data_IF_635894736126
#
_entry.id   IF_635894736126
#
_cell.length_a   1.000
_cell.length_b   1.000
_cell.length_c   1.000
_cell.angle_alpha   90.00
_cell.angle_beta   90.00
_cell.angle_gamma   90.00
#
_symmetry.space_group_name_H-M   'P 1'
#
loop_
_entity.id
_entity.type
_entity.pdbx_description
1 polymer ?
#
# COMPACT_ATOMS: atom_id res chain seq x y z
N UNK A 1 5.32 -20.22 13.59
CA UNK A 1 4.97 -20.54 12.02
C UNK A 1 6.03 -20.59 11.42
N UNK A 2 5.83 -21.46 9.97
CA UNK A 2 7.07 -21.09 9.10
C UNK A 2 7.42 -19.72 8.39
N UNK A 3 8.31 -19.02 8.06
CA UNK A 3 8.95 -18.11 8.16
C UNK A 3 8.34 -17.85 6.59
N UNK A 4 7.91 -16.28 5.92
CA UNK A 4 7.09 -16.60 4.83
C UNK A 4 6.10 -17.44 3.85
N UNK A 5 5.15 -18.22 4.99
CA UNK A 5 4.25 -19.10 4.62
C UNK A 5 3.01 -18.22 3.93
N UNK A 6 2.47 -16.69 4.42
CA UNK A 6 1.91 -15.96 4.03
C UNK A 6 2.75 -15.12 3.06
N UNK A 7 3.73 -14.88 2.71
CA UNK A 7 4.20 -13.97 1.88
C UNK A 7 3.87 -14.13 0.54
N UNK A 8 4.11 -12.45 0.33
CA UNK A 8 4.02 -12.67 -1.73
C UNK A 8 5.05 -11.76 -1.52
N UNK A 9 5.77 -12.44 -3.22
CA UNK A 9 6.95 -12.28 -3.35
C UNK A 9 6.52 -11.12 -4.54
N UNK A 10 8.05 -10.50 -5.09
CA UNK A 10 7.65 -9.56 -6.18
C UNK A 10 7.80 -10.76 -7.97
N UNK A 11 7.91 -11.15 -8.16
CA UNK A 11 7.75 -12.24 -8.75
C UNK A 11 6.32 -12.63 -9.04
N UNK A 12 5.43 -12.63 -8.24
CA UNK A 12 3.91 -13.00 -7.87
C UNK A 12 3.32 -11.70 -8.28
N UNK A 13 3.71 -10.37 -7.81
CA UNK A 13 3.44 -9.40 -8.35
C UNK A 13 3.71 -8.94 -9.54
N UNK A 14 5.00 -9.50 -10.31
CA UNK A 14 5.69 -9.28 -11.57
C UNK A 14 4.88 -9.68 -12.85
N UNK A 15 4.25 -10.73 -12.00
CA UNK A 15 3.42 -11.57 -12.83
C UNK A 15 2.07 -11.12 -13.80
N UNK A 16 1.24 -10.12 -13.16
CA UNK A 16 0.33 -9.17 -13.10
C UNK A 16 0.49 -8.59 -14.73
N UNK A 17 -0.06 -8.33 -15.53
CA UNK A 17 -0.05 -8.19 -16.96
C UNK A 17 -0.38 -7.92 -17.65
N UNK A 18 -1.94 -7.74 -17.02
CA UNK A 18 -3.46 -7.06 -17.49
C UNK A 18 -4.22 -7.14 -16.59
N UNK A 19 -4.79 -6.17 -16.24
CA UNK A 19 -5.86 -5.38 -15.28
C UNK A 19 -7.19 -5.09 -16.22
N UNK A 20 -8.82 -5.03 -15.34
CA UNK A 20 -9.86 -4.72 -15.96
C UNK A 20 -10.50 -4.39 -14.79
N UNK A 21 -10.06 -3.13 -14.62
CA UNK A 21 -11.12 -2.01 -13.26
C UNK A 21 -11.96 -1.22 -13.99
N UNK A 22 -13.06 -1.95 -13.27
CA UNK A 22 -14.38 -0.89 -13.30
C UNK A 22 -14.70 -0.99 -14.76
N UNK A 23 -14.65 -2.18 -15.36
CA UNK A 23 -14.56 -2.49 -17.08
C UNK A 23 -14.42 -2.26 -17.87
N UNK A 24 -12.83 -1.30 -17.46
CA UNK A 24 -12.14 -0.64 -18.22
C UNK A 24 -10.71 -2.03 -18.67
N UNK A 25 -10.24 -2.52 -19.60
CA UNK A 25 -9.18 -3.29 -19.89
C UNK A 25 -7.79 -2.69 -20.34
N UNK A 26 -6.80 -2.64 -19.83
CA UNK A 26 -5.32 -2.19 -19.89
C UNK A 26 -4.20 -3.05 -19.71
N UNK A 27 -3.42 -3.03 -20.12
CA UNK A 27 -1.67 -3.67 -19.84
C UNK A 27 -1.20 -2.87 -18.55
N UNK A 28 -0.62 -3.94 -17.86
CA UNK A 28 0.24 -3.44 -16.98
C UNK A 28 1.71 -3.75 -17.16
N UNK A 29 2.13 -2.96 -17.67
CA UNK A 29 3.91 -2.83 -17.94
C UNK A 29 5.02 -3.04 -16.47
N UNK A 30 5.63 -3.51 -16.17
CA UNK A 30 6.37 -4.00 -15.28
C UNK A 30 7.76 -3.91 -15.53
N UNK A 31 8.83 -2.83 -14.99
CA UNK A 31 9.83 -3.06 -14.95
C UNK A 31 10.56 -3.11 -13.13
N UNK A 32 11.53 -3.72 -13.05
CA UNK A 32 12.05 -4.11 -12.06
C UNK A 32 13.82 -4.46 -11.98
N UNK A 33 14.61 -3.65 -13.26
CA UNK A 33 15.74 -3.91 -13.58
C UNK A 33 16.06 -2.92 -13.72
N UNK A 34 15.63 -1.77 -13.41
CA UNK A 34 16.39 -0.41 -13.98
C UNK A 34 15.79 0.88 -12.55
N UNK A 35 17.26 1.58 -12.41
CA UNK A 35 16.71 2.55 -11.61
C UNK A 35 15.80 3.73 -11.87
N UNK A 36 14.93 4.14 -11.19
CA UNK A 36 13.89 4.93 -11.65
C UNK A 36 14.52 6.20 -10.77
N UNK A 37 14.07 7.57 -11.79
CA UNK A 37 14.03 8.70 -11.66
C UNK A 37 12.39 9.86 -11.41
N UNK A 38 12.27 10.49 -10.43
CA UNK A 38 11.18 11.46 -11.27
C UNK A 38 11.28 12.17 -12.49
N UNK A 39 11.05 13.84 -12.53
CA UNK A 39 10.79 14.19 -13.71
C UNK A 39 11.65 14.95 -13.17
N UNK A 40 12.58 15.34 -11.93
CA UNK A 40 14.06 15.98 -11.85
C UNK A 40 14.47 15.41 -12.61
N UNK A 41 14.98 14.08 -12.58
CA UNK A 41 16.22 13.33 -12.59
C UNK A 41 16.36 12.82 -11.15
N UNK A 42 15.97 13.15 -10.25
CA UNK A 42 16.31 12.62 -9.16
C UNK A 42 16.17 11.19 -8.75
N UNK A 43 16.96 10.64 -8.22
CA UNK A 43 16.37 8.78 -7.26
C UNK A 43 15.00 8.70 -7.20
N UNK A 44 14.07 7.68 -7.13
CA UNK A 44 12.97 7.23 -6.48
C UNK A 44 12.95 5.85 -6.29
N UNK A 45 11.85 5.41 -5.64
CA UNK A 45 12.05 4.23 -5.58
C UNK A 45 11.18 3.48 -6.07
N UNK A 46 9.84 4.29 -6.49
CA UNK A 46 8.59 3.60 -7.47
C UNK A 46 8.33 4.62 -8.13
N UNK A 47 7.64 4.19 -9.56
CA UNK A 47 7.15 4.89 -9.95
C UNK A 47 5.52 4.26 -10.86
N UNK A 48 4.30 4.86 -11.02
CA UNK A 48 3.57 4.32 -11.65
C UNK A 48 2.86 5.61 -12.29
N UNK A 49 2.78 5.01 -13.92
CA UNK A 49 2.86 6.28 -14.62
C UNK A 49 1.84 5.77 -16.25
N UNK A 50 1.20 6.54 -16.63
CA UNK A 50 0.75 6.47 -18.21
C UNK A 50 1.18 7.62 -19.13
N UNK A 51 1.64 6.98 -19.93
CA UNK A 51 2.21 8.03 -21.46
C UNK A 51 1.98 7.10 -22.65
N UNK A 52 0.92 8.34 -22.89
CA UNK A 52 -0.19 8.12 -24.06
C UNK A 52 0.89 7.80 -25.50
N UNK A 53 1.84 7.82 -25.83
CA UNK A 53 3.29 8.18 -26.38
C UNK A 53 4.17 6.71 -26.57
N UNK A 54 3.92 5.85 -25.45
CA UNK A 54 4.38 4.61 -24.59
C UNK A 54 3.70 3.64 -25.49
N UNK A 55 1.73 3.87 -25.07
CA UNK A 55 1.13 3.48 -25.18
C UNK A 55 -0.60 3.79 -24.88
N UNK A 56 -1.08 3.24 -25.62
CA UNK A 56 -2.57 4.06 -25.75
C UNK A 56 -3.43 3.44 -24.72
N UNK A 57 -2.73 2.16 -24.35
CA UNK A 57 -3.72 1.58 -23.34
C UNK A 57 -3.07 0.62 -22.31
N UNK A 58 -1.39 1.04 -21.75
CA UNK A 58 -0.46 0.58 -20.73
C UNK A 58 -0.02 1.72 -20.00
N UNK A 59 -0.23 1.13 -18.38
CA UNK A 59 0.09 1.46 -17.62
C UNK A 59 1.55 1.04 -16.83
N UNK A 60 2.33 1.94 -16.81
CA UNK A 60 3.73 1.33 -16.50
C UNK A 60 4.01 1.02 -14.55
N UNK A 61 4.53 0.06 -14.27
CA UNK A 61 4.74 0.33 -12.58
C UNK A 61 6.23 -0.38 -12.58
N UNK A 62 6.85 0.83 -12.07
CA UNK A 62 8.56 1.05 -12.11
C UNK A 62 9.00 0.66 -10.94
N UNK A 63 9.85 -0.38 -10.57
CA UNK A 63 10.77 -0.10 -9.32
C UNK A 63 12.24 -0.17 -9.05
N UNK A 64 12.62 0.73 -8.71
CA UNK A 64 14.49 0.79 -8.66
C UNK A 64 14.63 -0.97 -8.35
N UNK A 65 16.06 -1.65 -8.21
CA UNK A 65 16.36 -2.56 -8.53
C UNK A 65 16.35 -2.80 -7.29
N UNK A 66 16.31 -4.11 -6.28
CA UNK A 66 17.07 -4.24 -5.15
C UNK A 66 18.21 -4.30 -5.03
N UNK A 67 18.70 -3.46 -4.06
CA UNK A 67 20.15 -3.01 -3.47
C UNK A 67 20.37 -2.34 -2.50
N UNK A 68 21.82 -1.92 -2.42
CA UNK A 68 22.11 -1.26 -1.36
C UNK A 68 21.33 -0.07 -0.53
N UNK A 69 20.03 0.94 -1.19
CA UNK A 69 19.21 1.64 -0.99
C UNK A 69 17.97 0.61 -0.77
N UNK A 70 17.48 -0.39 -1.53
CA UNK A 70 16.58 -0.79 -1.21
C UNK A 70 16.69 -2.23 -0.89
N UNK A 71 15.89 -2.26 0.15
CA UNK A 71 15.44 -3.93 1.07
C UNK A 71 14.55 -4.82 -0.22
N UNK A 72 14.68 -5.90 -0.16
CA UNK A 72 13.87 -6.68 -0.84
C UNK A 72 11.60 -6.26 -0.45
N UNK A 73 12.24 -6.31 0.87
CA UNK A 73 10.90 -6.24 1.49
C UNK A 73 10.08 -4.65 1.41
N UNK A 74 11.12 -3.59 1.33
CA UNK A 74 11.25 -2.21 1.03
C UNK A 74 10.22 -2.50 -0.63
N UNK A 75 11.29 -2.97 -1.90
CA UNK A 75 10.73 -3.28 -3.10
C UNK A 75 9.58 -3.57 -3.30
N UNK A 76 9.10 -4.95 -2.65
CA UNK A 76 7.27 -5.64 -2.42
C UNK A 76 6.60 -4.42 -1.75
N UNK A 77 7.43 -3.26 -1.06
CA UNK A 77 5.77 -2.37 -0.13
C UNK A 77 6.14 -1.26 -1.17
N UNK A 78 6.65 -0.84 -2.03
CA UNK A 78 6.85 -0.03 -3.19
C UNK A 78 6.36 -0.47 -4.18
N UNK A 79 6.00 -1.69 -4.97
CA UNK A 79 5.50 -2.01 -5.77
C UNK A 79 4.21 -1.86 -5.23
N UNK A 80 3.73 -2.81 -4.38
CA UNK A 80 2.53 -3.21 -4.00
C UNK A 80 1.44 -1.80 -4.00
N UNK A 81 2.46 -0.65 -3.42
CA UNK A 81 1.97 0.57 -3.82
C UNK A 81 1.59 1.23 -4.85
N UNK A 82 2.62 1.06 -5.93
CA UNK A 82 2.03 1.86 -7.13
C UNK A 82 1.54 1.09 -7.79
N UNK A 83 1.57 -0.70 -7.17
CA UNK A 83 0.25 -0.87 -8.15
C UNK A 83 -1.21 -0.66 -7.69
N UNK A 84 -1.35 0.11 -6.39
CA UNK A 84 -2.77 0.71 -6.05
C UNK A 84 -2.74 1.73 -6.81
N UNK A 85 -1.83 2.88 -7.17
CA UNK A 85 -2.00 3.88 -8.32
C UNK A 85 -2.41 3.39 -9.11
N UNK A 86 -2.41 2.21 -9.83
CA UNK A 86 -1.78 1.33 -11.36
C UNK A 86 -3.65 1.30 -10.96
N UNK A 87 -4.42 0.85 -10.38
CA UNK A 87 -5.65 0.20 -9.44
C UNK A 87 -6.19 1.27 -9.53
N UNK A 88 -6.01 2.06 -8.33
CA UNK A 88 -7.25 3.30 -8.27
C UNK A 88 -6.93 4.67 -9.43
N UNK A 89 -5.89 4.85 -9.43
CA UNK A 89 -5.74 6.42 -10.32
C UNK A 89 -5.63 6.19 -11.55
N UNK A 90 -4.91 5.54 -12.18
CA UNK A 90 -4.49 5.17 -13.61
C UNK A 90 -5.85 5.15 -14.43
N UNK A 91 -7.33 4.55 -13.84
CA UNK A 91 -8.48 4.45 -15.10
C UNK A 91 -8.87 5.82 -15.50
N UNK A 92 -8.21 6.73 -14.44
CA UNK A 92 -8.66 8.45 -14.67
C UNK A 92 -7.65 8.60 -15.80
N UNK A 93 -6.58 8.54 -15.62
CA UNK A 93 -6.00 9.00 -16.85
C UNK A 93 -6.28 8.60 -18.15
N UNK A 94 -6.54 6.59 -18.42
CA UNK A 94 -6.59 6.40 -19.45
C UNK A 94 -7.98 6.84 -20.52
N UNK A 95 -9.05 7.15 -19.23
CA UNK A 95 -10.37 8.30 -19.10
C UNK A 95 -9.86 9.22 -20.22
N UNK A 96 -9.01 9.96 -19.20
CA UNK A 96 -8.75 11.80 -19.61
C UNK A 96 -8.37 11.43 -20.89
N UNK A 97 -6.98 10.76 -21.45
CA UNK A 97 -6.31 10.50 -22.60
C UNK A 97 -7.28 10.31 -24.02
N UNK A 98 -8.92 9.33 -23.45
CA UNK A 98 -9.28 8.77 -24.61
C UNK A 98 -10.60 10.23 -24.93
N UNK A 99 -10.64 11.38 -23.78
CA UNK A 99 -11.60 12.33 -24.12
C UNK A 99 -10.37 13.39 -25.14
N UNK A 100 -10.46 13.00 -26.23
CA UNK A 100 -10.03 14.31 -27.35
C UNK A 100 -10.66 15.33 -27.27
N UNK A 101 -9.99 16.45 -27.54
CA UNK A 101 -10.56 17.95 -27.80
C UNK A 101 -11.82 17.74 -28.40
N UNK A 102 -12.73 18.69 -27.26
CA UNK A 102 -13.92 18.43 -27.41
C UNK A 102 -14.54 19.13 -29.24
N UNK A 103 -15.71 18.63 -29.85
CA UNK A 103 -15.74 19.21 -31.05
C UNK A 103 -15.35 20.51 -31.84
N UNK A 104 -15.56 21.71 -30.49
CA UNK A 104 -15.00 23.15 -30.80
C UNK A 104 -13.82 23.33 -30.15
N UNK A 105 -13.11 22.26 -29.54
CA UNK A 105 -11.84 23.09 -29.38
C UNK A 105 -10.83 22.93 -30.24
N UNK A 106 -10.04 24.04 -30.49
CA UNK A 106 -8.82 23.99 -30.91
C UNK A 106 -7.77 22.75 -31.33
N UNK A 107 -7.54 22.15 -32.19
CA UNK A 107 -6.35 21.33 -32.05
C UNK A 107 -5.32 21.50 -31.78
N UNK A 108 -5.05 21.16 -30.23
CA UNK A 108 -4.12 21.73 -29.36
C UNK A 108 -3.05 20.13 -29.45
N UNK A 109 -2.23 20.02 -30.35
CA UNK A 109 -1.17 19.17 -30.53
C UNK A 109 -0.54 18.90 -29.05
N UNK A 110 -0.59 19.51 -28.45
CA UNK A 110 0.34 19.60 -26.72
C UNK A 110 -0.42 18.54 -25.57
N UNK A 111 -1.82 18.20 -25.86
CA UNK A 111 -2.85 17.40 -24.82
C UNK A 111 -2.36 16.10 -24.72
N UNK A 112 -1.69 15.60 -25.34
CA UNK A 112 -0.83 14.25 -24.91
C UNK A 112 -0.44 14.22 -23.64
N UNK A 113 -1.53 14.22 -22.08
CA UNK A 113 -0.40 14.63 -21.16
C UNK A 113 -0.37 12.91 -20.31
N UNK A 114 1.39 12.49 -20.02
CA UNK A 114 1.59 11.67 -19.31
C UNK A 114 1.28 11.89 -17.91
N UNK A 115 0.74 10.92 -16.90
CA UNK A 115 0.19 11.17 -15.40
C UNK A 115 1.01 10.00 -14.59
N UNK A 116 1.64 10.85 -13.56
CA UNK A 116 2.41 9.94 -12.85
C UNK A 116 2.15 9.95 -11.15
N UNK A 117 3.04 9.20 -10.55
CA UNK A 117 2.87 9.27 -9.28
C UNK A 117 4.27 8.38 -9.00
N UNK A 118 4.60 9.16 -7.85
CA UNK A 118 6.06 8.66 -7.63
C UNK A 118 6.52 7.99 -6.21
N UNK A 119 6.89 7.01 -5.39
CA UNK A 119 7.30 6.95 -4.31
C UNK A 119 8.76 7.32 -3.82
N UNK A 120 8.89 8.52 -3.51
CA UNK A 120 10.61 9.43 -3.45
C UNK A 120 11.47 8.29 -2.76
N UNK A 121 11.25 7.88 -1.52
CA UNK A 121 11.31 7.08 -0.03
C UNK A 121 10.97 6.79 0.36
N UNK A 122 11.30 5.71 1.28
CA UNK A 122 10.74 5.26 2.37
C UNK A 122 9.57 5.85 3.69
N UNK A 123 10.18 6.76 4.01
CA UNK A 123 9.59 7.66 5.22
C UNK A 123 7.66 8.27 4.18
N UNK A 124 7.53 8.21 2.65
CA UNK A 124 6.64 8.43 1.98
C UNK A 124 5.55 7.16 2.49
N UNK A 125 5.98 6.07 2.10
CA UNK A 125 5.17 4.86 2.51
C UNK A 125 4.35 4.90 3.86
N UNK A 126 5.05 5.36 5.34
CA UNK A 126 4.44 5.53 6.52
C UNK A 126 4.13 6.68 6.88
N UNK A 127 4.20 7.91 5.96
CA UNK A 127 3.96 9.48 6.31
C UNK A 127 2.25 9.73 6.26
N UNK A 128 1.79 10.03 7.57
CA UNK A 128 0.37 11.09 7.30
C UNK A 128 0.41 12.39 7.01
N UNK A 129 -0.71 12.28 6.32
CA UNK A 129 -0.58 13.69 5.36
C UNK A 129 -0.47 14.66 6.23
N UNK A 130 0.12 16.31 6.11
CA UNK A 130 -0.18 16.88 6.87
C UNK A 130 -1.40 18.04 6.34
N UNK A 131 -1.92 19.14 7.30
CA UNK A 131 -3.40 19.62 6.87
C UNK A 131 -2.77 20.04 5.86
N UNK A 132 -3.62 20.49 5.03
CA UNK A 132 -3.59 21.54 3.58
C UNK A 132 -4.91 22.32 3.02
N UNK A 133 -4.57 23.60 2.41
CA UNK A 133 -5.62 24.54 1.90
C UNK A 133 -6.32 24.59 0.52
N UNK A 134 -5.31 23.72 -0.36
CA UNK A 134 -6.16 23.22 -1.61
C UNK A 134 -6.67 22.29 -2.02
N UNK A 135 -7.66 22.00 -3.33
CA UNK A 135 -8.49 20.74 -3.59
C UNK A 135 -7.65 20.14 -4.34
N UNK A 136 -6.38 20.40 -5.03
CA UNK A 136 -5.92 19.25 -5.85
C UNK A 136 -4.89 18.45 -4.86
N UNK A 137 -4.24 19.25 -3.48
CA UNK A 137 -3.64 18.66 -2.94
C UNK A 137 -4.62 17.62 -1.53
N UNK A 138 -5.56 18.11 -1.74
CA UNK A 138 -6.84 16.78 -1.36
C UNK A 138 -6.67 15.76 -2.44
N UNK A 139 -6.79 15.82 -3.40
CA UNK A 139 -7.30 14.46 -4.22
C UNK A 139 -5.87 13.66 -4.49
N UNK A 140 -4.54 14.08 -4.09
CA UNK A 140 -3.28 13.76 -3.94
C UNK A 140 -3.17 13.10 -2.65
N UNK A 141 -3.48 13.31 -1.56
CA UNK A 141 -3.78 12.69 -0.64
C UNK A 141 -4.85 11.38 -0.50
N UNK A 142 -5.89 11.82 -0.83
CA UNK A 142 -7.04 10.57 -1.25
C UNK A 142 -6.19 9.41 -1.91
N UNK A 143 -5.61 10.10 -3.07
CA UNK A 143 -4.65 8.67 -4.08
C UNK A 143 -3.90 7.92 -3.05
N UNK A 144 -2.82 8.86 -2.11
CA UNK A 144 -1.92 8.23 -1.79
C UNK A 144 -2.39 7.20 -0.37
N UNK A 145 -3.57 8.12 -0.03
CA UNK A 145 -4.01 6.96 1.03
C UNK A 145 -4.78 5.61 0.67
N UNK A 146 -4.96 5.91 -0.72
CA UNK A 146 -5.79 4.37 -1.08
C UNK A 146 -4.51 3.43 -1.58
N UNK A 147 -3.71 3.98 -1.99
CA UNK A 147 -2.38 3.12 -2.52
C UNK A 147 -1.92 2.49 -1.05
N UNK A 148 -1.54 3.24 -0.28
CA UNK A 148 -1.36 2.73 0.79
C UNK A 148 -1.71 1.53 1.83
N UNK A 149 -3.39 2.02 1.67
CA UNK A 149 -4.49 1.23 2.14
C UNK A 149 -4.46 -0.09 1.51
N UNK A 150 -4.53 -0.16 -0.19
CA UNK A 150 -4.32 -1.36 -0.93
C UNK A 150 -2.95 -2.09 -0.79
N UNK A 151 -1.88 -1.28 -0.34
CA UNK A 151 -0.85 -2.03 -0.46
C UNK A 151 -0.81 -2.69 0.68
N UNK A 152 -0.88 -2.50 2.07
CA UNK A 152 -1.63 -2.76 3.45
C UNK A 152 -2.39 -3.87 3.25
N UNK A 153 -3.09 -4.08 2.88
CA UNK A 153 -4.63 -5.18 2.77
C UNK A 153 -4.00 -6.21 2.04
N UNK A 154 -3.33 -5.72 0.78
CA UNK A 154 -2.72 -7.28 0.15
C UNK A 154 -1.58 -7.79 0.68
N UNK A 155 -0.60 -6.77 1.20
CA UNK A 155 0.81 -8.01 1.88
C UNK A 155 0.19 -8.48 2.75
N UNK A 156 -0.77 -7.57 3.89
CA UNK A 156 -0.96 -8.33 5.01
C UNK A 156 -2.45 -8.41 5.27
N UNK A 157 -3.23 -9.23 4.82
CA UNK A 157 -4.70 -9.24 5.08
C UNK A 157 -5.59 -9.40 5.78
N UNK A 158 -6.31 -8.76 6.66
CA UNK A 158 -7.22 -8.20 8.20
C UNK A 158 -7.26 -9.62 8.48
N UNK A 159 -8.47 -10.54 8.55
CA UNK A 159 -8.42 -11.67 8.48
C UNK A 159 -7.44 -12.46 9.32
N UNK A 160 -6.25 -13.08 8.35
CA UNK A 160 -5.40 -13.78 8.35
C UNK A 160 -4.99 -13.12 9.50
N UNK A 161 -4.23 -11.88 9.16
CA UNK A 161 -3.23 -10.94 10.43
C UNK A 161 -4.10 -11.25 11.66
N UNK A 162 -5.85 -10.98 11.92
CA UNK A 162 -6.05 -11.09 13.17
C UNK A 162 -6.28 -12.60 13.48
N UNK A 163 -6.22 -13.54 12.89
CA UNK A 163 -6.35 -15.01 13.01
C UNK A 163 -5.18 -15.48 13.74
N UNK A 164 -3.84 -14.99 13.12
CA UNK A 164 -2.53 -15.23 13.56
C UNK A 164 -2.23 -14.53 14.69
N UNK A 165 -2.74 -13.39 14.83
CA UNK A 165 -2.01 -12.39 16.21
C UNK A 165 -2.70 -12.91 17.23
N UNK A 166 -4.13 -13.40 17.26
CA UNK A 166 -4.96 -13.84 18.34
C UNK A 166 -4.31 -15.79 18.56
N UNK A 167 -3.92 -16.54 17.56
CA UNK A 167 -3.62 -17.42 17.99
C UNK A 167 -2.43 -17.64 18.78
N UNK A 168 -1.44 -17.00 18.30
CA UNK A 168 -0.20 -16.68 18.82
C UNK A 168 0.20 -15.79 20.01
N UNK A 169 -0.53 -14.61 20.11
CA UNK A 169 -0.06 -13.77 21.32
C UNK A 169 -0.62 -14.57 23.00
N UNK A 170 -0.98 -16.01 23.19
CA UNK A 170 -0.16 -16.36 24.30
C UNK A 170 1.60 -16.86 24.25
N UNK A 171 1.84 -17.10 23.55
CA UNK A 171 3.23 -17.72 23.38
C UNK A 171 4.32 -16.38 23.64
N UNK A 172 3.85 -15.26 23.58
CA UNK A 172 4.66 -14.17 23.65
C UNK A 172 3.96 -13.19 24.86
N UNK A 173 3.27 -13.94 25.61
CA UNK A 173 2.74 -13.02 27.43
C UNK A 173 1.74 -11.86 27.16
N UNK A 174 1.02 -12.23 25.37
CA UNK A 174 0.01 -10.64 24.89
C UNK A 174 -1.26 -11.22 25.47
N UNK A 175 -1.95 -10.02 26.22
CA UNK A 175 -3.23 -10.56 26.42
C UNK A 175 -3.85 -10.16 25.35
N UNK A 176 -5.58 -10.63 25.15
CA UNK A 176 -6.48 -10.77 24.63
C UNK A 176 -7.32 -10.34 25.32
N UNK A 177 -8.07 -8.99 24.77
CA UNK A 177 -9.31 -8.95 25.51
C UNK A 177 -10.31 -8.85 24.37
N UNK A 178 -11.38 -8.94 24.61
CA UNK A 178 -12.65 -8.95 23.59
C UNK A 178 -13.71 -8.31 24.61
N UNK A 179 -14.12 -7.48 23.73
CA UNK A 179 -15.31 -6.55 24.45
C UNK A 179 -16.91 -7.33 24.17
N UNK A 180 -17.11 -8.06 24.94
CA UNK A 180 -18.10 -8.73 25.14
C UNK A 180 -19.67 -8.27 25.30
N UNK A 181 -19.92 -8.08 24.31
CA UNK A 181 -21.59 -7.92 24.15
C UNK A 181 -22.15 -8.81 24.14
N UNK A 182 -23.08 -9.37 24.82
CA UNK A 182 -24.53 -10.50 25.16
C UNK A 182 -25.54 -10.42 23.73
N UNK A 183 -24.45 -9.97 22.75
CA UNK A 183 -25.88 -9.75 21.74
C UNK A 183 -25.53 -10.55 20.45
N UNK A 184 -26.15 -11.72 19.98
CA UNK A 184 -25.33 -11.96 18.45
C UNK A 184 -25.81 -11.42 17.40
N UNK A 185 -26.29 -10.54 17.45
CA UNK A 185 -25.98 -9.72 16.19
C UNK A 185 -25.40 -8.23 17.06
N UNK A 186 -24.08 -8.33 16.36
CA UNK A 186 -23.01 -7.45 15.88
C UNK A 186 -21.62 -8.13 15.47
N UNK A 187 -21.04 -8.01 14.20
CA UNK A 187 -19.96 -8.28 14.15
C UNK A 187 -18.72 -8.41 15.24
N UNK A 188 -18.15 -9.56 15.64
CA UNK A 188 -17.79 -10.10 16.58
C UNK A 188 -16.41 -9.00 16.54
N UNK A 189 -16.88 -8.07 18.39
CA UNK A 189 -15.77 -7.30 18.01
C UNK A 189 -14.04 -7.50 18.10
N UNK A 190 -13.63 -6.85 16.99
CA UNK A 190 -11.94 -6.75 16.63
C UNK A 190 -11.91 -6.99 18.22
N UNK A 191 -10.85 -8.47 18.51
CA UNK A 191 -10.21 -8.46 19.42
C UNK A 191 -8.84 -7.58 19.96
N UNK A 192 -8.71 -6.63 20.67
CA UNK A 192 -7.39 -5.81 21.23
C UNK A 192 -6.45 -6.67 22.15
N UNK A 193 -5.30 -6.77 21.27
CA UNK A 193 -4.31 -7.25 22.15
C UNK A 193 -3.70 -6.21 23.21
N UNK A 194 -3.44 -6.76 24.23
CA UNK A 194 -2.62 -5.62 25.47
C UNK A 194 -1.26 -6.72 26.11
N UNK A 195 -0.48 -5.65 26.61
CA UNK A 195 0.81 -5.83 27.00
C UNK A 195 0.39 -6.32 28.94
N UNK A 196 1.22 -7.90 28.76
CA UNK A 196 1.11 -8.26 29.89
C UNK A 196 2.28 -8.09 30.78
N UNK A 197 2.12 -7.62 32.43
CA UNK A 197 2.99 -7.47 33.02
C UNK A 197 4.27 -5.93 32.88
N UNK A 198 5.17 -6.27 33.71
CA UNK A 198 5.99 -4.83 33.46
C UNK A 198 7.19 -4.45 32.29
N UNK A 199 6.99 -5.69 31.62
CA UNK A 199 7.92 -6.12 30.29
C UNK A 199 7.07 -6.37 28.98
N UNK A 200 5.43 -6.15 29.40
CA UNK A 200 4.67 -6.34 28.34
C UNK A 200 4.78 -6.00 26.63
N UNK A 201 5.64 -4.90 27.00
CA UNK A 201 6.09 -4.58 25.11
C UNK A 201 7.42 -5.46 24.82
N UNK A 202 8.27 -6.17 25.46
CA UNK A 202 9.03 -7.10 24.83
C UNK A 202 7.95 -8.15 24.04
N UNK A 203 7.42 -8.73 24.90
CA UNK A 203 6.21 -9.90 24.17
C UNK A 203 5.38 -9.16 22.86
N UNK A 204 5.19 -8.22 22.84
CA UNK A 204 4.72 -7.73 21.66
C UNK A 204 5.14 -7.09 20.70
N UNK A 205 6.55 -6.92 20.59
CA UNK A 205 7.38 -6.67 19.64
C UNK A 205 7.76 -7.98 19.17
N UNK A 206 7.94 -8.94 19.83
CA UNK A 206 8.82 -10.26 19.33
C UNK A 206 7.46 -10.80 18.95
N UNK A 207 5.91 -10.79 18.78
CA UNK A 207 4.79 -11.28 18.28
C UNK A 207 4.68 -10.53 17.23
N UNK A 208 4.60 -9.11 16.93
CA UNK A 208 5.05 -8.24 15.61
C UNK A 208 6.02 -8.86 14.96
N UNK A 209 7.17 -9.04 15.48
CA UNK A 209 8.73 -9.72 14.67
C UNK A 209 8.18 -11.05 14.18
N UNK A 210 7.82 -12.11 14.75
CA UNK A 210 7.10 -13.43 14.05
C UNK A 210 5.98 -13.38 12.95
N UNK A 211 5.04 -12.36 13.12
CA UNK A 211 4.18 -12.15 11.84
C UNK A 211 4.60 -11.10 11.30
N UNK A 212 5.64 -10.61 11.21
CA UNK A 212 6.11 -9.60 10.28
C UNK A 212 7.45 -11.01 9.13
N UNK A 213 8.12 -12.11 10.11
CA UNK A 213 8.36 -12.80 9.42
C UNK A 213 7.54 -13.81 8.38
N UNK A 214 6.21 -14.48 8.98
CA UNK A 214 5.38 -15.14 8.42
C UNK A 214 4.98 -14.05 6.99
N UNK A 215 4.50 -13.10 7.29
CA UNK A 215 3.89 -11.96 6.01
C UNK A 215 5.10 -11.73 4.93
N UNK A 216 6.55 -11.59 5.45
CA UNK A 216 7.52 -10.97 4.84
C UNK A 216 7.60 -10.01 4.59
N UNK A 217 7.02 -9.08 5.72
CA UNK A 217 7.25 -7.69 5.71
C UNK A 217 8.05 -7.22 6.59
N UNK A 218 8.34 -5.74 6.92
CA UNK A 218 8.77 -5.05 7.92
C UNK A 218 8.25 -5.32 9.43
N UNK A 219 8.50 -5.40 10.54
CA UNK A 219 8.03 -5.41 11.64
C UNK A 219 6.98 -4.26 11.85
N UNK A 220 7.34 -2.76 11.68
CA UNK A 220 6.55 -1.55 11.83
C UNK A 220 5.84 -1.27 10.98
N UNK A 221 5.75 -2.40 9.63
CA UNK A 221 4.59 -2.80 8.52
C UNK A 221 3.42 -3.21 9.49
N UNK A 222 4.05 -4.27 9.94
CA UNK A 222 2.76 -5.34 11.15
C UNK A 222 2.15 -4.26 11.84
N UNK A 223 2.98 -3.14 12.51
CA UNK A 223 2.21 -2.65 13.73
C UNK A 223 1.55 -1.48 13.39
N UNK A 224 2.08 -0.75 12.36
CA UNK A 224 0.52 -0.16 11.30
C UNK A 224 -0.66 -1.14 11.08
N UNK A 225 -0.45 -1.89 10.48
CA UNK A 225 -1.52 -3.05 10.21
C UNK A 225 -2.43 -3.22 11.35
N UNK A 226 -1.95 -3.64 12.69
CA UNK A 226 -2.59 -3.98 13.38
C UNK A 226 -3.33 -3.45 13.80
N UNK A 227 -2.81 -1.52 14.51
CA UNK A 227 -3.53 -0.36 14.20
C UNK A 227 -4.67 -0.10 13.56
N UNK A 228 -4.27 -0.28 12.32
CA UNK A 228 -5.76 0.14 11.33
C UNK A 228 -6.72 -0.70 11.41
N UNK A 229 -6.12 -2.29 11.61
CA UNK A 229 -7.17 -3.12 12.09
C UNK A 229 -7.47 -3.23 13.65
N UNK A 230 -7.44 -2.43 14.29
CA UNK A 230 -8.21 -2.05 15.94
C UNK A 230 -7.54 -3.23 17.03
N UNK A 231 -6.56 -4.13 16.17
CA UNK A 231 -5.87 -4.92 17.04
C UNK A 231 -5.22 -4.04 18.64
N UNK A 232 -4.20 -3.11 18.14
CA UNK A 232 -3.90 -1.96 18.60
C UNK A 232 -4.45 -0.80 19.16
N UNK A 233 -4.36 0.03 19.87
CA UNK A 233 -4.99 1.39 20.06
C UNK A 233 -4.36 2.49 18.95
N UNK A 234 -4.59 3.10 18.28
CA UNK A 234 -4.25 4.21 17.77
C UNK A 234 -3.71 5.31 17.97
N UNK A 235 -2.49 5.58 17.84
CA UNK A 235 -1.38 6.37 18.91
C UNK A 235 -2.23 7.98 19.04
N UNK A 236 -2.42 8.41 19.72
CA UNK A 236 -2.79 9.59 19.76
C UNK A 236 -1.96 10.71 18.25
N UNK A 237 -2.77 11.18 17.44
CA UNK A 237 -2.18 11.58 16.21
C UNK A 237 -2.47 11.03 15.05
N UNK A 238 -2.53 10.04 14.81
CA UNK A 238 -3.08 9.10 13.69
C UNK A 238 -4.02 9.14 13.43
N UNK A 239 -5.14 9.42 13.57
CA UNK A 239 -6.43 9.63 13.33
C UNK A 239 -7.84 10.04 13.68
N UNK A 240 -7.57 11.20 13.37
CA UNK A 240 -8.71 12.79 13.10
C UNK A 240 -8.08 13.44 12.31
N UNK A 241 -9.04 13.26 11.01
CA UNK A 241 -9.35 14.36 10.17
C UNK A 241 -8.67 14.47 9.25
#
# INVERSE_FOLDING_TARGET
>A
MSPGADALTLAQLAAISDLTINGLPYQLWVSLDHPVTDEDGLPVLGLCEFDPDCGEDAVSVLVSPVGEQLTPELALSTFAHELGHAIFDAPAWLIAAKQGPGLFDEPDTSQRRAYRTATPDAEHLGATAQPQNTALEKEIRIAEFRANEFMGSLLVPRDRLVELAVARAPDFDVGIERDGGLSEELHAATPRLIEQGTFGFVGMENLQRELAATFGVNPKFIRVRMERYGLLPTLPGRGQA
#
